data_IF_048692007584
#
_entry.id   IF_048692007584
#
_cell.length_a   1.000
_cell.length_b   1.000
_cell.length_c   1.000
_cell.angle_alpha   90.00
_cell.angle_beta   90.00
_cell.angle_gamma   90.00
#
_symmetry.space_group_name_H-M   'P 1'
#
loop_
_entity.id
_entity.type
_entity.pdbx_description
1 polymer ?
#
# COMPACT_ATOMS: atom_id res chain seq x y z
N UNK A 1 6.70 -21.77 11.36
CA UNK A 1 8.27 -21.42 10.27
C UNK A 1 8.28 -19.91 10.43
N UNK A 2 9.63 -19.40 10.00
CA UNK A 2 9.48 -17.61 10.11
C UNK A 2 10.00 -17.49 8.90
N UNK A 3 9.37 -16.49 8.18
CA UNK A 3 9.81 -15.75 7.20
C UNK A 3 10.71 -14.47 7.44
N UNK A 4 12.45 -14.32 7.57
CA UNK A 4 12.87 -13.56 8.23
C UNK A 4 13.45 -12.74 7.24
N UNK A 5 14.04 -11.17 7.40
CA UNK A 5 14.14 -10.30 6.65
C UNK A 5 15.67 -10.14 6.26
N UNK A 6 16.40 -10.10 5.18
CA UNK A 6 17.65 -9.86 5.17
C UNK A 6 18.29 -8.08 5.43
N UNK A 7 19.25 -8.25 6.10
CA UNK A 7 19.96 -7.36 6.72
C UNK A 7 20.19 -6.16 6.03
N UNK A 8 20.56 -6.50 5.02
CA UNK A 8 21.29 -6.03 4.10
C UNK A 8 19.93 -5.21 2.90
N UNK A 9 19.27 -6.33 2.24
CA UNK A 9 18.37 -5.59 0.92
C UNK A 9 16.87 -5.26 1.96
N UNK A 10 16.38 -6.39 2.75
CA UNK A 10 15.45 -5.82 3.67
C UNK A 10 14.21 -6.97 2.63
N UNK A 11 14.81 -8.15 1.76
CA UNK A 11 14.08 -8.76 0.83
C UNK A 11 13.81 -10.22 1.76
N UNK A 12 12.92 -10.82 1.63
CA UNK A 12 12.59 -12.08 2.70
C UNK A 12 13.49 -13.64 2.32
N UNK A 13 14.14 -14.11 3.37
CA UNK A 13 14.54 -14.78 3.64
C UNK A 13 13.55 -16.15 4.12
N UNK A 14 13.36 -17.38 2.88
CA UNK A 14 12.77 -17.94 3.34
C UNK A 14 13.61 -19.34 3.62
N UNK A 15 13.03 -19.87 5.07
CA UNK A 15 14.25 -21.47 5.65
C UNK A 15 14.41 -22.24 4.80
N UNK A 16 15.97 -22.66 5.03
CA UNK A 16 17.18 -23.51 3.62
C UNK A 16 17.80 -22.10 2.99
N UNK A 17 17.47 -20.94 2.79
CA UNK A 17 17.90 -20.19 1.91
C UNK A 17 18.98 -18.87 3.00
N UNK A 18 20.06 -18.76 2.35
CA UNK A 18 20.74 -17.63 2.49
C UNK A 18 21.79 -18.10 3.15
N UNK A 19 22.24 -16.86 4.26
CA UNK A 19 23.29 -17.53 5.27
C UNK A 19 23.46 -16.54 6.54
N UNK A 20 23.84 -17.27 7.38
CA UNK A 20 23.80 -16.56 8.91
C UNK A 20 25.13 -15.97 9.36
N UNK A 21 25.07 -14.76 9.54
CA UNK A 21 26.45 -14.60 10.36
C UNK A 21 26.21 -13.99 11.92
N UNK A 22 26.97 -14.48 12.81
CA UNK A 22 26.79 -14.16 14.07
C UNK A 22 28.23 -13.51 14.51
N UNK A 23 27.81 -12.22 15.09
CA UNK A 23 29.36 -11.82 15.33
C UNK A 23 29.27 -11.78 16.89
N UNK A 24 30.90 -11.24 17.43
CA UNK A 24 31.14 -11.68 18.20
C UNK A 24 30.25 -11.51 19.64
N UNK A 25 29.28 -9.82 19.41
CA UNK A 25 28.75 -9.08 19.69
C UNK A 25 26.75 -9.79 19.92
N UNK A 26 27.20 -10.73 19.86
CA UNK A 26 25.78 -12.08 19.44
C UNK A 26 24.95 -11.35 18.69
N UNK A 27 25.08 -10.60 17.93
CA UNK A 27 24.07 -9.94 16.82
C UNK A 27 24.27 -10.55 15.58
N UNK A 28 22.84 -11.14 15.65
CA UNK A 28 22.42 -11.99 14.32
C UNK A 28 22.36 -11.39 12.89
N UNK A 29 22.76 -11.71 12.16
CA UNK A 29 22.81 -11.47 10.53
C UNK A 29 22.37 -11.96 9.57
N UNK A 30 21.33 -11.95 9.00
CA UNK A 30 20.64 -12.57 8.09
C UNK A 30 20.77 -11.99 6.45
N UNK A 31 21.26 -13.00 5.89
CA UNK A 31 21.54 -12.45 4.47
C UNK A 31 20.47 -13.50 3.45
N UNK A 32 19.67 -12.57 2.24
CA UNK A 32 19.02 -13.50 1.42
C UNK A 32 19.98 -13.98 0.40
N UNK A 33 21.25 -13.38 0.21
CA UNK A 33 22.06 -14.62 -1.13
C UNK A 33 23.51 -13.83 -0.40
N UNK A 34 24.59 -14.94 -1.37
CA UNK A 34 25.91 -13.77 -1.31
C UNK A 34 26.56 -12.64 -1.96
N UNK A 35 25.51 -12.08 -2.26
CA UNK A 35 25.71 -11.01 -2.77
C UNK A 35 25.81 -10.07 -1.51
N UNK A 36 24.49 -10.01 -0.73
CA UNK A 36 24.01 -9.26 0.57
C UNK A 36 25.22 -9.41 1.17
N UNK A 37 26.20 -10.74 1.51
CA UNK A 37 27.15 -11.14 2.46
C UNK A 37 28.68 -10.65 1.66
N UNK A 38 28.76 -10.66 0.43
CA UNK A 38 29.58 -9.90 0.14
C UNK A 38 29.87 -8.45 0.07
N UNK A 39 28.69 -7.71 0.03
CA UNK A 39 28.78 -6.42 0.37
C UNK A 39 28.72 -5.85 1.85
N UNK A 40 28.24 -6.42 2.52
CA UNK A 40 28.17 -6.88 4.25
C UNK A 40 30.06 -6.74 4.51
N UNK A 41 30.71 -7.78 3.83
CA UNK A 41 31.83 -7.99 4.28
C UNK A 41 32.94 -6.66 3.53
N UNK A 42 32.21 -6.50 2.66
CA UNK A 42 33.22 -5.09 1.95
C UNK A 42 32.78 -4.11 2.87
N UNK A 43 32.05 -4.13 3.90
CA UNK A 43 31.83 -2.41 4.68
C UNK A 43 30.70 -1.55 3.93
N UNK A 44 30.22 -2.43 2.96
CA UNK A 44 29.44 -1.20 2.40
C UNK A 44 27.80 -0.84 3.08
N UNK A 45 27.66 0.44 3.15
CA UNK A 45 26.20 1.19 3.50
C UNK A 45 25.21 0.59 3.06
N UNK A 46 24.19 -0.09 3.41
CA UNK A 46 22.84 -0.38 2.79
C UNK A 46 22.33 0.90 2.53
N UNK A 47 22.03 2.26 3.15
CA UNK A 47 21.51 3.80 3.00
C UNK A 47 22.22 4.23 1.84
N UNK A 48 23.30 3.68 1.03
CA UNK A 48 24.19 4.38 -0.18
C UNK A 48 23.57 3.33 -0.94
N UNK A 49 23.67 2.26 -1.11
CA UNK A 49 23.52 1.09 -1.98
C UNK A 49 21.87 1.60 -2.89
N UNK A 50 21.78 2.11 -3.84
CA UNK A 50 20.72 2.42 -4.51
C UNK A 50 19.48 0.89 -4.71
N UNK A 51 19.75 0.09 -5.03
CA UNK A 51 18.94 -1.21 -4.92
C UNK A 51 18.62 -1.84 -4.01
N UNK A 52 18.98 -1.41 -2.28
CA UNK A 52 18.69 -1.74 -1.35
C UNK A 52 17.13 -1.36 -0.93
N UNK A 53 16.66 -1.43 0.13
CA UNK A 53 14.97 -0.95 0.88
C UNK A 53 15.05 0.36 1.37
N UNK A 54 16.20 -0.20 2.19
CA UNK A 54 16.95 1.18 3.24
C UNK A 54 17.21 2.33 2.18
N UNK A 55 18.02 2.27 0.88
CA UNK A 55 17.65 3.08 0.35
C UNK A 55 16.75 4.15 -0.20
N UNK A 56 16.05 3.55 -1.07
CA UNK A 56 14.54 3.44 -1.14
C UNK A 56 13.70 4.28 0.14
N UNK A 57 13.53 4.03 1.01
CA UNK A 57 12.97 4.44 1.94
C UNK A 57 13.37 6.13 2.50
N UNK A 58 14.72 6.04 2.56
CA UNK A 58 15.61 7.38 3.41
C UNK A 58 15.19 8.27 2.02
N UNK A 59 15.12 8.03 0.54
CA UNK A 59 15.16 8.57 -0.33
C UNK A 59 13.77 8.90 -1.00
N UNK A 60 13.21 8.73 -0.07
CA UNK A 60 11.55 8.81 -0.36
C UNK A 60 10.73 8.38 -1.48
N UNK A 61 11.46 7.11 -2.35
CA UNK A 61 11.15 6.39 -2.75
C UNK A 61 10.01 5.30 -2.79
N UNK A 62 9.64 5.18 -1.28
CA UNK A 62 8.32 4.32 -1.23
C UNK A 62 7.84 4.69 -0.31
N UNK A 63 6.45 4.50 0.15
CA UNK A 63 5.57 4.60 1.36
C UNK A 63 6.53 4.42 2.98
N UNK A 64 6.74 5.53 3.64
CA UNK A 64 7.63 4.82 5.12
C UNK A 64 6.84 5.03 6.36
N UNK A 65 6.13 6.54 6.07
CA UNK A 65 5.10 6.57 7.36
C UNK A 65 3.52 6.35 6.83
N UNK A 66 3.13 5.22 7.41
CA UNK A 66 1.76 4.68 7.18
C UNK A 66 1.10 3.62 8.24
N UNK A 67 0.36 4.21 8.69
CA UNK A 67 -0.81 3.39 10.09
C UNK A 67 -0.43 1.70 9.59
N UNK A 68 -1.14 1.62 8.21
CA UNK A 68 -0.39 0.16 7.92
C UNK A 68 0.88 -0.90 8.56
N UNK A 69 1.52 0.06 8.64
CA UNK A 69 3.33 -0.72 8.78
C UNK A 69 3.41 -1.27 10.13
N UNK A 70 1.64 -0.65 11.27
CA UNK A 70 2.15 -0.65 12.25
C UNK A 70 1.38 -2.73 12.67
N UNK A 71 1.26 -2.76 12.05
CA UNK A 71 0.01 -4.23 12.04
C UNK A 71 1.07 -5.53 11.90
N UNK A 72 2.75 -5.00 11.01
CA UNK A 72 3.64 -6.00 11.02
C UNK A 72 4.40 -6.21 12.12
N UNK A 73 4.23 -5.25 13.37
CA UNK A 73 4.55 -5.05 14.47
C UNK A 73 5.31 -6.81 14.80
N UNK A 74 6.43 -6.85 15.86
CA UNK A 74 6.90 -7.88 15.92
C UNK A 74 6.46 -7.84 17.33
N UNK A 75 5.31 -9.17 17.95
CA UNK A 75 4.95 -9.04 19.50
C UNK A 75 5.21 -9.78 20.62
N UNK A 76 6.20 -9.49 21.54
CA UNK A 76 6.88 -9.98 22.24
C UNK A 76 5.92 -10.96 23.39
N UNK A 77 4.65 -10.38 23.29
CA UNK A 77 3.70 -11.01 24.06
C UNK A 77 3.12 -11.94 23.74
N UNK A 78 2.89 -13.66 23.82
CA UNK A 78 1.75 -14.25 23.69
C UNK A 78 0.68 -14.33 23.76
N UNK A 79 -0.40 -14.60 23.15
CA UNK A 79 -1.99 -14.47 23.28
C UNK A 79 -2.63 -15.91 23.13
N UNK A 80 -3.05 -15.99 24.42
CA UNK A 80 -3.95 -17.14 23.96
C UNK A 80 -4.60 -18.00 22.76
N UNK A 81 -4.86 -18.83 22.16
CA UNK A 81 -5.45 -19.51 21.30
C UNK A 81 -6.70 -19.06 21.07
N UNK A 82 -7.46 -18.26 20.09
CA UNK A 82 -8.78 -18.16 20.19
C UNK A 82 -9.07 -18.46 18.67
N UNK A 83 -10.34 -19.35 18.20
CA UNK A 83 -10.58 -19.78 16.85
C UNK A 83 -11.15 -18.23 16.12
N UNK A 84 -12.39 -17.81 16.89
CA UNK A 84 -12.24 -16.80 16.27
C UNK A 84 -11.54 -15.58 15.92
N UNK A 85 -11.00 -15.24 17.07
CA UNK A 85 -9.73 -14.76 16.43
C UNK A 85 -8.63 -14.65 15.84
N UNK A 86 -8.71 -15.76 15.52
CA UNK A 86 -7.52 -16.31 14.28
C UNK A 86 -8.46 -16.39 12.90
N UNK A 87 -9.48 -16.85 12.93
CA UNK A 87 -10.15 -16.21 11.44
C UNK A 87 -10.23 -15.12 11.15
N UNK A 88 -10.99 -14.17 11.90
CA UNK A 88 -10.96 -12.84 12.14
C UNK A 88 -9.62 -12.29 11.45
N UNK A 89 -8.95 -12.23 12.12
CA UNK A 89 -7.15 -11.90 12.17
C UNK A 89 -6.81 -12.69 10.55
N UNK A 90 -6.86 -13.53 9.83
CA UNK A 90 -6.63 -14.09 8.61
C UNK A 90 -7.18 -13.31 7.58
N UNK A 91 -8.74 -13.45 8.16
CA UNK A 91 -9.47 -11.56 6.55
C UNK A 91 -9.14 -10.67 6.47
N UNK A 92 -8.94 -9.73 7.84
CA UNK A 92 -8.24 -8.75 8.09
C UNK A 92 -7.20 -8.83 7.48
N UNK A 93 -5.85 -9.48 7.16
CA UNK A 93 -4.64 -9.23 7.00
C UNK A 93 -4.96 -9.42 5.08
N UNK A 94 -5.36 -10.13 4.59
CA UNK A 94 -6.08 -9.80 2.87
C UNK A 94 -6.37 -8.59 2.69
N UNK A 95 -7.54 -8.03 3.43
CA UNK A 95 -7.94 -6.34 3.35
C UNK A 95 -6.60 -5.28 3.76
N UNK A 96 -5.82 -5.58 4.77
CA UNK A 96 -4.74 -4.97 4.86
C UNK A 96 -4.04 -5.13 3.78
N UNK A 97 -3.93 -5.98 3.05
CA UNK A 97 -2.68 -6.18 1.66
C UNK A 97 -3.19 -5.43 0.70
N UNK A 98 -4.79 -5.81 0.43
CA UNK A 98 -5.59 -4.56 -0.65
C UNK A 98 -5.12 -3.22 -0.63
N UNK A 99 -5.33 -2.75 0.65
CA UNK A 99 -5.11 -1.39 1.11
C UNK A 99 -3.86 -0.51 0.85
N UNK A 100 -2.63 -1.71 1.67
CA UNK A 100 -1.64 -1.41 1.33
C UNK A 100 -1.18 -1.34 0.02
N UNK A 101 -1.56 -1.97 -1.13
CA UNK A 101 -1.23 -2.16 -2.00
C UNK A 101 -1.42 -0.81 -3.11
N UNK A 102 -2.64 -0.02 -2.72
CA UNK A 102 -3.62 0.60 -3.10
C UNK A 102 -3.06 2.25 -2.91
N UNK A 103 -1.92 1.97 -1.60
CA UNK A 103 -1.66 3.42 -1.10
C UNK A 103 -0.58 3.01 -1.41
N UNK A 104 0.23 1.83 -1.70
CA UNK A 104 1.62 1.83 -2.13
C UNK A 104 1.32 2.61 -4.33
N UNK A 105 0.49 2.32 -4.57
CA UNK A 105 0.37 2.71 -6.15
C UNK A 105 -0.20 4.40 -6.34
N UNK A 106 -0.91 4.64 -5.43
CA UNK A 106 -1.16 6.31 -5.15
C UNK A 106 0.23 6.89 -4.94
N UNK A 107 1.01 6.40 -3.73
CA UNK A 107 2.18 7.07 -3.81
C UNK A 107 3.25 7.33 -5.08
N UNK A 108 3.09 6.13 -5.68
CA UNK A 108 4.11 5.79 -6.93
C UNK A 108 3.75 6.71 -7.87
N UNK A 109 1.94 6.80 -8.75
CA UNK A 109 1.51 7.52 -9.25
C UNK A 109 1.97 9.29 -8.92
N UNK A 110 1.87 9.51 -7.66
CA UNK A 110 2.32 11.14 -7.28
C UNK A 110 3.67 11.21 -7.79
N UNK A 111 4.28 10.65 -7.38
CA UNK A 111 6.12 10.64 -7.66
C UNK A 111 6.36 10.53 -9.01
N UNK A 112 5.67 9.90 -9.74
CA UNK A 112 5.86 9.99 -11.55
C UNK A 112 5.13 11.42 -12.03
N UNK A 113 4.03 11.40 -11.42
CA UNK A 113 3.76 13.17 -12.08
C UNK A 113 4.60 14.21 -11.35
N UNK A 114 5.19 14.24 -10.24
CA UNK A 114 6.09 15.25 -9.86
C UNK A 114 7.58 15.54 -10.91
N UNK A 115 7.71 13.92 -11.34
CA UNK A 115 9.06 13.76 -12.00
C UNK A 115 8.71 14.25 -13.50
N UNK A 116 7.51 13.94 -14.20
CA UNK A 116 6.94 13.99 -15.46
C UNK A 116 6.35 15.69 -15.64
N UNK A 117 6.10 16.54 -14.30
CA UNK A 117 5.72 18.20 -14.34
C UNK A 117 7.24 18.50 -14.35
N UNK A 118 8.11 18.02 -13.59
CA UNK A 118 9.90 18.71 -13.41
C UNK A 118 10.53 18.67 -14.87
N UNK A 119 10.40 17.35 -15.72
CA UNK A 119 10.85 17.30 -17.03
C UNK A 119 9.63 18.40 -18.17
N UNK A 120 8.88 18.23 -17.83
CA UNK A 120 8.14 19.84 -18.85
C UNK A 120 8.35 20.85 -18.66
N UNK A 121 8.95 20.91 -17.13
CA UNK A 121 9.26 22.84 -16.61
C UNK A 121 10.70 22.85 -17.32
N UNK A 122 11.83 21.69 -17.39
CA UNK A 122 12.94 21.28 -18.50
C UNK A 122 12.91 21.93 -19.47
N UNK A 123 11.71 20.90 -20.42
CA UNK A 123 11.73 21.34 -21.82
C UNK A 123 11.47 22.63 -22.24
N UNK A 124 10.36 23.58 -21.12
CA UNK A 124 9.81 24.29 -21.58
C UNK A 124 11.08 25.35 -21.48
N UNK A 125 12.13 25.51 -20.32
CA UNK A 125 12.92 25.88 -20.20
C UNK A 125 14.02 25.96 -21.00
N UNK A 126 13.86 24.69 -21.72
CA UNK A 126 15.30 24.63 -22.57
C UNK A 126 14.75 25.19 -23.96
N UNK A 127 13.67 25.34 -24.45
CA UNK A 127 12.84 25.82 -25.69
C UNK A 127 13.07 27.29 -26.05
N UNK A 128 13.00 27.91 -24.16
CA UNK A 128 13.06 29.35 -24.45
C UNK A 128 14.48 29.99 -24.05
N UNK A 129 15.54 29.65 -23.82
CA UNK A 129 16.49 29.71 -24.04
C UNK A 129 17.07 29.84 -24.86
N UNK A 130 16.67 28.77 -26.02
CA UNK A 130 16.73 28.71 -27.62
C UNK A 130 15.71 28.74 -28.53
N UNK A 131 15.16 29.84 -28.69
CA UNK A 131 14.08 30.55 -29.69
C UNK A 131 14.42 29.90 -31.14
N UNK A 132 15.66 30.20 -30.88
CA UNK A 132 16.59 30.24 -32.94
C UNK A 132 16.07 29.11 -33.08
N UNK A 133 16.22 27.87 -32.56
CA UNK A 133 16.01 26.67 -32.72
C UNK A 133 15.08 26.46 -33.59
N UNK A 134 13.98 26.61 -33.78
CA UNK A 134 12.17 26.73 -33.74
C UNK A 134 12.05 27.62 -34.71
N UNK A 135 13.07 28.40 -35.11
CA UNK A 135 12.32 29.95 -35.80
C UNK A 135 11.94 29.31 -37.30
N UNK A 136 11.10 29.48 -38.21
CA UNK A 136 11.15 29.13 -39.50
C UNK A 136 10.66 27.55 -39.58
N UNK A 137 10.36 26.97 -38.47
CA UNK A 137 9.95 25.79 -38.62
C UNK A 137 8.26 25.36 -38.21
N UNK A 138 7.56 24.29 -38.94
CA UNK A 138 6.21 23.86 -38.12
C UNK A 138 6.33 24.27 -36.73
N UNK A 139 7.44 23.88 -35.67
CA UNK A 139 7.08 23.85 -34.51
C UNK A 139 7.30 25.30 -33.70
N UNK A 140 6.87 26.51 -34.54
CA UNK A 140 7.55 27.66 -33.51
C UNK A 140 6.31 27.74 -32.55
N UNK A 141 5.69 27.59 -32.49
CA UNK A 141 4.24 27.59 -31.97
C UNK A 141 4.05 26.88 -30.73
N UNK A 142 5.09 25.83 -30.33
CA UNK A 142 5.21 24.77 -29.60
C UNK A 142 5.06 24.69 -28.56
N UNK A 143 5.85 26.14 -27.97
CA UNK A 143 6.07 26.88 -26.67
C UNK A 143 4.72 27.20 -25.97
N UNK A 144 3.94 28.23 -26.52
CA UNK A 144 2.59 28.82 -26.52
C UNK A 144 1.44 27.44 -26.03
N UNK A 145 1.48 26.26 -27.13
CA UNK A 145 1.27 25.00 -26.94
C UNK A 145 0.58 24.13 -25.53
N UNK A 146 2.26 24.00 -25.40
CA UNK A 146 3.22 23.15 -24.47
C UNK A 146 2.68 24.36 -23.13
N UNK A 147 2.61 25.64 -22.75
CA UNK A 147 2.09 26.32 -21.75
C UNK A 147 0.35 26.31 -21.46
N UNK A 148 -0.59 26.34 -22.48
CA UNK A 148 -2.36 26.03 -22.15
C UNK A 148 -2.46 25.03 -22.12
N UNK A 149 -1.47 23.88 -22.43
CA UNK A 149 -1.52 22.37 -22.00
C UNK A 149 -1.12 22.59 -20.83
N UNK A 150 -0.47 23.00 -20.48
CA UNK A 150 -0.16 22.95 -18.69
C UNK A 150 -0.84 23.56 -17.56
N UNK A 151 -1.70 25.23 -18.36
CA UNK A 151 -2.62 25.62 -17.47
C UNK A 151 -4.09 25.00 -17.43
N UNK A 152 -4.55 24.18 -18.63
CA UNK A 152 -5.49 22.90 -18.41
C UNK A 152 -5.80 22.29 -17.87
N UNK A 153 -4.60 21.59 -17.58
CA UNK A 153 -4.70 20.55 -16.70
C UNK A 153 -4.26 20.78 -15.35
N UNK A 154 -4.43 22.15 -14.63
CA UNK A 154 -4.17 22.48 -13.11
C UNK A 154 -5.35 22.94 -12.64
N UNK A 155 -6.19 23.07 -14.06
CA UNK A 155 -7.37 23.91 -13.49
C UNK A 155 -8.35 22.57 -13.18
N UNK A 156 -8.15 21.60 -14.08
CA UNK A 156 -8.70 20.44 -13.68
C UNK A 156 -8.67 19.61 -12.56
N UNK A 157 -7.40 19.82 -11.74
CA UNK A 157 -6.74 19.24 -10.05
C UNK A 157 -7.46 20.24 -9.83
N UNK A 158 -7.79 21.41 -9.37
CA UNK A 158 -8.54 22.25 -8.55
C UNK A 158 -10.18 21.52 -8.06
N UNK A 159 -10.70 21.26 -9.41
CA UNK A 159 -11.86 20.45 -9.33
C UNK A 159 -12.01 18.99 -8.93
N UNK A 160 -10.94 18.11 -8.61
CA UNK A 160 -10.45 17.04 -8.26
C UNK A 160 -10.76 16.46 -7.04
N UNK A 161 -11.01 17.54 -6.20
CA UNK A 161 -11.41 17.23 -4.58
C UNK A 161 -13.26 17.31 -4.61
N UNK A 162 -13.97 17.12 -5.90
CA UNK A 162 -15.41 16.97 -6.08
C UNK A 162 -15.72 15.70 -6.32
N UNK A 163 -14.62 14.73 -7.14
CA UNK A 163 -14.46 13.65 -7.65
C UNK A 163 -14.11 12.35 -7.43
N UNK A 164 -13.55 12.27 -6.35
CA UNK A 164 -12.88 11.26 -5.97
C UNK A 164 -13.84 9.67 -5.21
N UNK A 165 -15.24 10.10 -5.87
CA UNK A 165 -15.99 8.60 -6.36
C UNK A 165 -15.87 7.56 -7.50
N UNK A 166 -14.62 7.21 -7.15
CA UNK A 166 -14.14 6.13 -8.34
C UNK A 166 -13.36 5.24 -7.27
N UNK A 167 -14.06 4.42 -6.11
CA UNK A 167 -13.55 3.28 -5.73
C UNK A 167 -14.80 3.01 -4.73
N UNK A 168 -15.89 2.63 -5.42
CA UNK A 168 -17.19 1.44 -5.50
C UNK A 168 -18.34 1.33 -6.14
N UNK A 169 -18.04 0.93 -7.70
CA UNK A 169 -19.40 0.61 -7.42
C UNK A 169 -19.08 -0.81 -7.30
N UNK A 170 -18.77 -1.55 -6.60
CA UNK A 170 -20.11 -2.59 -5.94
C UNK A 170 -21.11 -1.63 -5.13
N UNK A 171 -22.26 -1.09 -5.50
CA UNK A 171 -23.60 -0.44 -5.49
C UNK A 171 -23.45 -0.22 -3.67
N UNK A 172 -23.39 0.67 -3.55
CA UNK A 172 -23.82 0.93 -2.12
C UNK A 172 -25.51 0.91 -1.70
N UNK A 173 -25.91 0.58 -2.87
CA UNK A 173 -27.22 -0.30 -3.06
C UNK A 173 -27.00 -1.51 -2.51
N UNK A 174 -25.93 -2.55 -3.64
CA UNK A 174 -25.59 -4.26 -2.66
C UNK A 174 -25.07 -4.37 -1.02
N UNK A 175 -24.36 -3.33 -0.64
CA UNK A 175 -24.46 -3.15 0.41
C UNK A 175 -25.45 -2.69 1.60
N UNK A 176 -25.98 -1.74 1.44
CA UNK A 176 -27.46 -1.67 1.78
C UNK A 176 -28.46 -2.77 1.97
N UNK A 177 -28.53 -3.21 0.85
CA UNK A 177 -29.58 -4.48 0.68
C UNK A 177 -28.69 -5.58 1.21
N UNK A 178 -27.93 -6.02 1.41
CA UNK A 178 -27.14 -7.19 2.10
C UNK A 178 -27.36 -6.56 3.82
N UNK A 179 -26.99 -5.55 4.45
CA UNK A 179 -27.17 -5.17 5.42
C UNK A 179 -28.59 -4.75 5.98
N UNK A 180 -29.47 -4.81 5.33
CA UNK A 180 -30.95 -4.77 5.50
C UNK A 180 -31.19 -6.35 5.73
N UNK A 181 -30.87 -7.39 4.32
CA UNK A 181 -31.18 -8.71 4.56
C UNK A 181 -30.51 -9.10 5.92
N UNK A 182 -29.63 -9.07 6.04
CA UNK A 182 -28.37 -9.33 7.39
C UNK A 182 -29.80 -9.03 8.72
N UNK A 183 -30.18 -7.80 8.88
CA UNK A 183 -31.06 -7.31 9.69
C UNK A 183 -31.73 -7.91 10.12
N UNK A 184 -32.53 -8.39 8.83
CA UNK A 184 -34.05 -9.20 8.79
C UNK A 184 -33.85 -10.59 9.23
N UNK A 185 -33.12 -11.53 9.10
CA UNK A 185 -32.59 -12.80 9.26
C UNK A 185 -32.26 -12.58 10.65
N UNK A 186 -31.54 -11.87 11.19
CA UNK A 186 -31.25 -11.84 12.46
C UNK A 186 -32.85 -11.56 13.54
N UNK A 187 -33.44 -10.50 13.22
CA UNK A 187 -34.72 -10.45 13.38
C UNK A 187 -36.17 -11.67 13.42
N UNK A 188 -35.78 -12.27 12.27
CA UNK A 188 -36.88 -13.66 12.10
C UNK A 188 -36.46 -14.74 13.08
N UNK A 189 -35.12 -15.22 13.03
CA UNK A 189 -34.40 -15.65 14.09
C UNK A 189 -34.87 -15.29 15.52
N UNK A 190 -34.57 -14.52 16.10
CA UNK A 190 -34.86 -13.91 17.03
C UNK A 190 -36.69 -14.19 17.99
N UNK A 191 -37.45 -13.73 16.39
CA UNK A 191 -39.13 -14.20 16.59
C UNK A 191 -39.54 -15.66 16.82
N UNK A 192 -38.53 -16.56 15.73
CA UNK A 192 -39.23 -17.86 16.04
C UNK A 192 -38.06 -18.39 17.15
N UNK A 193 -37.24 -17.89 17.60
CA UNK A 193 -36.64 -18.35 19.18
C UNK A 193 -37.98 -18.06 20.16
N UNK A 194 -38.14 -16.91 19.88
CA UNK A 194 -39.46 -16.66 20.85
C UNK A 194 -40.97 -17.49 20.56
N UNK A 195 -41.20 -17.61 19.36
CA UNK A 195 -42.22 -18.59 19.43
C UNK A 195 -41.84 -20.02 19.71
N UNK A 196 -40.82 -20.64 19.51
CA UNK A 196 -40.36 -22.02 20.16
C UNK A 196 -40.07 -21.57 21.45
N UNK A 197 -40.12 -20.83 22.29
CA UNK A 197 -40.20 -20.65 23.92
C UNK A 197 -41.84 -20.75 24.45
N UNK A 198 -42.71 -19.67 23.34
CA UNK A 198 -43.96 -19.70 23.28
C UNK A 198 -44.34 -21.36 23.50
N UNK A 199 -43.98 -22.09 22.36
CA UNK A 199 -44.82 -23.55 22.09
C UNK A 199 -44.24 -24.61 23.03
N UNK A 200 -43.41 -24.15 23.78
CA UNK A 200 -42.44 -24.91 24.59
C UNK A 200 -42.97 -24.49 26.63
N UNK A 201 -43.13 -23.19 27.08
CA UNK A 201 -44.47 -23.11 27.43
C UNK A 201 -45.67 -23.45 27.58
N UNK A 202 -46.46 -23.34 26.24
CA UNK A 202 -47.69 -23.50 26.19
C UNK A 202 -47.66 -25.46 26.27
N UNK A 203 -46.77 -26.26 25.80
CA UNK A 203 -46.99 -27.18 25.87
C UNK A 203 -46.96 -28.02 27.58
N UNK A 204 -46.10 -27.19 28.09
CA UNK A 204 -45.95 -27.19 29.89
C UNK A 204 -47.05 -26.84 30.87
N UNK A 205 -48.29 -26.14 29.84
CA UNK A 205 -49.16 -25.70 30.76
C UNK A 205 -50.76 -26.74 30.66
N UNK A 206 -50.34 -27.69 29.96
CA UNK A 206 -51.44 -28.78 29.15
C UNK A 206 -51.39 -29.73 29.78
#
# INVERSE_FOLDING_TARGET
MRIEKCWFCSANIYPGHGIVFIRNDANVFRFCSSKCNKHFKAKHNPRKVKWTKVYRKERKKELCSDSIFEFEKIRNEPTKYDRDLYIKTISTMKTIDKIKEKRKMQFYKNRIKEIADKKINLSINYIKKNPLLLKDTEFENVLNDLVAQKNKQKDIGLIQNTFEKEDMIITSKDIGEKVTSDMQSISDYAQEQQRRQKESNMFDMA
#
